data_IF_708423285572
#
_entry.id   IF_708423285572
#
_cell.length_a   1.000
_cell.length_b   1.000
_cell.length_c   1.000
_cell.angle_alpha   90.00
_cell.angle_beta   90.00
_cell.angle_gamma   90.00
#
_symmetry.space_group_name_H-M   'P 1'
#
loop_
_entity.id
_entity.type
_entity.pdbx_description
1 polymer ?
#
# COMPACT_ATOMS: atom_id res chain seq x y z
N UNK A 1 -25.83 6.20 19.77
CA UNK A 1 -24.30 6.73 19.48
C UNK A 1 -23.74 5.32 18.26
N UNK A 2 -24.03 5.80 17.53
CA UNK A 2 -23.32 4.86 16.35
C UNK A 2 -21.37 4.99 16.47
N UNK A 3 -21.36 4.15 16.48
CA UNK A 3 -19.80 3.73 16.42
C UNK A 3 -19.23 3.89 14.81
N UNK A 4 -18.13 4.95 14.90
CA UNK A 4 -17.72 4.97 13.65
C UNK A 4 -17.08 3.82 13.04
N UNK A 5 -17.90 3.32 11.62
CA UNK A 5 -17.38 2.51 11.25
C UNK A 5 -16.21 2.29 10.95
N UNK A 6 -15.46 1.19 11.17
CA UNK A 6 -13.82 1.38 10.47
C UNK A 6 -14.16 1.28 8.80
N UNK A 7 -12.99 2.23 8.75
CA UNK A 7 -13.25 2.35 7.24
C UNK A 7 -13.41 0.96 6.15
N UNK A 8 -13.96 0.67 5.27
CA UNK A 8 -13.56 -0.46 4.35
C UNK A 8 -12.53 -0.64 4.26
N UNK A 9 -11.60 -1.56 4.12
CA UNK A 9 -10.35 -1.90 2.93
C UNK A 9 -10.37 -1.69 1.93
N UNK A 10 -11.49 -2.29 1.44
CA UNK A 10 -12.18 -2.48 -0.15
C UNK A 10 -12.45 -1.21 -0.62
N UNK A 11 -13.03 0.10 0.22
CA UNK A 11 -12.78 1.40 0.09
C UNK A 11 -11.71 2.14 -0.42
N UNK A 12 -11.05 2.13 -1.09
CA UNK A 12 -10.02 3.23 -1.45
C UNK A 12 -10.70 4.09 -1.82
N UNK A 13 -10.24 5.58 -1.45
CA UNK A 13 -10.80 6.61 -2.44
C UNK A 13 -9.26 7.27 -3.01
N UNK A 14 -9.18 7.16 -4.30
CA UNK A 14 -7.70 7.84 -4.45
C UNK A 14 -7.21 9.42 -4.31
N UNK A 15 -8.71 9.88 -3.21
CA UNK A 15 -8.52 11.45 -3.19
C UNK A 15 -9.43 11.74 -3.97
N UNK A 16 -9.65 13.12 -4.46
CA UNK A 16 -10.16 13.77 -5.48
C UNK A 16 -9.49 15.30 -5.91
N UNK A 17 -9.35 15.88 -6.43
CA UNK A 17 -8.86 16.96 -7.11
C UNK A 17 -8.33 17.92 -5.13
N UNK A 18 -9.13 18.37 -4.42
CA UNK A 18 -9.79 18.60 -2.96
C UNK A 18 -9.30 17.72 -1.99
N UNK A 19 -9.58 16.38 -1.44
CA UNK A 19 -9.01 15.84 -0.95
C UNK A 19 -7.97 14.54 -1.39
N UNK A 20 -7.33 14.32 -0.57
CA UNK A 20 -5.77 13.62 -0.42
C UNK A 20 -6.85 11.98 0.08
N UNK A 21 -5.79 11.36 -0.39
CA UNK A 21 -6.09 9.64 -0.36
C UNK A 21 -7.00 9.25 1.11
N UNK A 22 -7.89 9.30 1.45
CA UNK A 22 -8.21 8.97 3.25
C UNK A 22 -7.41 7.65 3.76
N UNK A 23 -7.66 6.90 2.46
CA UNK A 23 -6.44 5.49 3.32
C UNK A 23 -5.59 4.95 3.09
N UNK A 24 -4.97 5.80 2.20
CA UNK A 24 -3.54 5.31 2.07
C UNK A 24 -2.88 5.48 3.35
N UNK A 25 -1.76 4.20 3.58
CA UNK A 25 -0.61 4.27 3.94
C UNK A 25 -0.05 5.72 4.66
N UNK A 26 0.22 6.61 3.91
CA UNK A 26 0.63 7.85 3.78
C UNK A 26 -0.60 9.18 4.08
N UNK A 27 -1.90 8.74 3.92
CA UNK A 27 -2.94 9.40 4.46
C UNK A 27 -2.28 10.61 5.34
N UNK A 28 -2.43 10.21 6.91
CA UNK A 28 -2.13 11.11 8.00
C UNK A 28 -0.61 12.07 7.86
N UNK A 29 0.46 11.42 6.81
CA UNK A 29 1.78 12.47 6.73
C UNK A 29 1.28 13.48 5.53
N UNK A 30 0.56 13.23 4.76
CA UNK A 30 0.01 14.36 3.63
C UNK A 30 -1.24 15.40 4.53
N UNK A 31 -1.71 14.67 5.22
CA UNK A 31 -2.82 15.68 5.82
C UNK A 31 -2.03 16.55 6.94
N UNK A 32 -1.24 15.83 7.87
CA UNK A 32 -0.83 17.04 8.98
C UNK A 32 0.36 17.54 8.95
N UNK A 33 1.47 17.32 7.57
CA UNK A 33 2.35 18.05 7.00
C UNK A 33 2.06 19.42 6.13
N UNK A 34 1.07 19.40 6.24
CA UNK A 34 0.37 21.02 5.76
C UNK A 34 1.38 21.65 3.93
N UNK A 35 1.70 20.12 3.22
CA UNK A 35 1.98 20.41 2.28
C UNK A 35 1.12 20.96 0.94
N UNK A 36 1.33 21.32 0.21
CA UNK A 36 0.33 22.25 -0.78
C UNK A 36 0.28 21.41 -1.61
N UNK A 37 -1.47 20.72 -1.84
CA UNK A 37 -2.04 20.24 -2.88
C UNK A 37 -1.58 20.47 -4.27
N UNK A 38 -1.50 21.17 -4.49
CA UNK A 38 -0.38 21.41 -5.78
C UNK A 38 0.61 20.80 -6.02
N UNK A 39 1.25 20.85 -5.00
CA UNK A 39 3.19 20.31 -5.23
C UNK A 39 3.02 19.05 -4.56
N UNK A 40 1.74 17.93 -4.01
CA UNK A 40 2.02 17.08 -4.25
C UNK A 40 0.87 16.00 -4.94
N UNK A 41 -0.14 16.82 -6.22
CA UNK A 41 -0.92 16.68 -7.10
C UNK A 41 -0.15 15.60 -8.38
N UNK A 42 0.87 15.53 -8.83
CA UNK A 42 1.64 15.19 -9.04
C UNK A 42 1.82 13.61 -8.47
N UNK A 43 1.93 13.93 -6.98
CA UNK A 43 2.59 12.08 -6.59
C UNK A 43 1.23 11.54 -6.31
N UNK A 44 -0.05 12.09 -5.89
CA UNK A 44 -1.18 11.77 -5.81
C UNK A 44 -1.86 11.00 -6.79
N UNK A 45 -1.47 11.24 -8.16
CA UNK A 45 -2.11 10.92 -9.18
C UNK A 45 -1.46 9.22 -9.60
N UNK A 46 -0.19 9.51 -8.83
CA UNK A 46 0.79 8.23 -9.16
C UNK A 46 0.29 6.90 -8.35
N UNK A 47 -0.64 7.36 -6.93
CA UNK A 47 -0.66 6.16 -6.29
C UNK A 47 -1.84 5.55 -6.68
N UNK A 48 -1.78 4.16 -7.09
CA UNK A 48 -2.90 3.02 -7.35
C UNK A 48 -2.63 2.26 -5.90
N UNK A 49 -4.40 1.78 -6.04
CA UNK A 49 -4.97 1.01 -4.85
C UNK A 49 -5.06 -0.29 -5.83
N UNK A 50 -3.57 -1.49 -5.41
CA UNK A 50 -4.33 -2.89 -6.12
C UNK A 50 -4.19 -3.91 -4.51
N UNK A 51 -5.34 -4.65 -5.08
CA UNK A 51 -6.05 -5.46 -4.22
C UNK A 51 -7.35 -5.90 -4.23
N UNK A 52 -8.07 -6.24 -3.51
CA UNK A 52 -7.38 -7.04 -2.54
C UNK A 52 -6.49 -8.29 -2.50
N UNK A 53 -5.24 -8.46 -2.07
CA UNK A 53 -4.94 -10.16 -2.17
C UNK A 53 -5.73 -11.15 -0.83
N UNK A 54 -5.69 -12.40 -1.76
CA UNK A 54 -5.21 -13.67 -0.76
C UNK A 54 -4.20 -13.96 0.11
N UNK A 55 -4.21 -14.58 1.37
CA UNK A 55 -3.38 -15.49 1.56
C UNK A 55 -2.61 -16.49 0.49
N UNK A 56 -1.22 -16.11 0.68
CA UNK A 56 -0.53 -17.34 -0.28
C UNK A 56 -0.05 -16.59 -2.13
N UNK A 57 -1.25 -15.98 -2.23
CA UNK A 57 -1.18 -14.87 -3.55
C UNK A 57 0.28 -14.20 -3.81
N UNK A 58 0.98 -14.56 -5.15
CA UNK A 58 2.27 -13.55 -4.90
C UNK A 58 1.92 -12.25 -5.50
N UNK A 59 2.28 -11.18 -4.82
CA UNK A 59 2.26 -10.00 -5.22
C UNK A 59 3.08 -9.50 -6.44
N UNK A 60 4.56 -9.72 -6.11
CA UNK A 60 5.48 -9.88 -7.18
C UNK A 60 6.48 -11.15 -7.23
N UNK A 61 7.16 -11.23 -8.25
CA UNK A 61 8.26 -12.32 -8.50
C UNK A 61 9.95 -11.44 -8.22
N UNK A 62 10.89 -12.78 -8.26
CA UNK A 62 12.39 -12.28 -8.41
C UNK A 62 12.50 -12.30 -9.89
N UNK A 63 13.18 -10.73 -10.30
CA UNK A 63 13.17 -11.01 -11.76
C UNK A 63 12.13 -9.93 -12.73
N UNK A 64 10.86 -9.50 -12.03
CA UNK A 64 9.96 -9.01 -12.72
C UNK A 64 10.73 -7.82 -12.87
N UNK A 65 9.76 -6.62 -13.84
CA UNK A 65 10.79 -5.18 -14.05
C UNK A 65 10.22 -4.58 -13.04
N UNK A 66 11.36 -3.59 -12.05
CA UNK A 66 11.01 -2.64 -11.32
C UNK A 66 9.82 -1.45 -11.76
N UNK A 67 8.44 -1.48 -11.46
CA UNK A 67 7.75 -0.81 -12.24
C UNK A 67 7.12 -0.24 -10.85
N UNK A 68 6.56 -0.15 -9.80
CA UNK A 68 6.32 0.57 -8.34
C UNK A 68 6.66 0.48 -7.28
N UNK A 69 6.99 1.14 -6.03
CA UNK A 69 7.35 0.61 -5.22
C UNK A 69 5.79 0.42 -4.32
N UNK A 70 5.40 -0.37 -3.29
CA UNK A 70 4.13 -0.43 -2.96
C UNK A 70 4.31 -0.74 -1.64
N UNK A 71 3.15 -0.09 -0.70
CA UNK A 71 3.41 0.14 0.70
C UNK A 71 2.15 -1.06 0.85
N UNK A 72 2.10 -1.55 2.33
CA UNK A 72 1.38 -2.16 2.70
C UNK A 72 0.02 -1.13 3.84
N UNK A 73 -1.11 -1.13 3.27
CA UNK A 73 -1.70 -0.77 3.15
C UNK A 73 -3.02 -1.18 4.66
N UNK A 74 -3.03 -2.37 4.55
CA UNK A 74 -3.64 -4.02 5.73
C UNK A 74 -3.03 -5.42 5.16
N UNK A 75 -3.31 -5.69 6.67
CA UNK A 75 -2.81 -7.10 6.95
C UNK A 75 -0.55 -7.14 6.54
N UNK A 76 -0.12 -8.57 6.73
CA UNK A 76 1.05 -8.32 6.33
C UNK A 76 1.83 -9.34 4.64
N UNK A 77 2.79 -8.58 3.98
CA UNK A 77 3.29 -9.37 3.46
C UNK A 77 4.64 -9.95 3.73
N UNK A 78 5.05 -11.17 3.16
CA UNK A 78 6.39 -11.74 3.42
C UNK A 78 6.69 -11.75 2.33
N UNK A 79 8.70 -11.44 2.12
CA UNK A 79 9.27 -11.07 1.19
C UNK A 79 10.08 -12.59 1.58
N UNK A 80 10.08 -13.01 0.51
CA UNK A 80 11.59 -14.87 0.53
C UNK A 80 11.84 -14.72 -1.35
N UNK A 81 12.92 -15.49 -0.48
CA UNK A 81 13.35 -16.11 -2.11
C UNK A 81 13.43 -17.68 -2.01
N UNK A 82 13.27 -18.63 -3.23
CA UNK A 82 13.06 -20.01 -3.17
C UNK A 82 15.01 -20.25 -3.70
N UNK A 83 15.28 -21.55 -2.98
CA UNK A 83 16.41 -22.22 -3.20
C UNK A 83 16.54 -23.25 -4.81
N UNK A 84 16.77 -23.97 -5.25
CA UNK A 84 17.07 -24.61 -6.41
C UNK A 84 16.11 -25.72 -5.44
N UNK A 85 15.81 -26.30 -4.81
CA UNK A 85 15.05 -26.80 -3.89
C UNK A 85 13.61 -27.25 -4.17
N UNK A 86 13.12 -25.48 -3.94
CA UNK A 86 12.12 -24.75 -3.51
C UNK A 86 11.54 -24.85 -1.88
N UNK A 87 13.10 -24.96 -1.54
CA UNK A 87 12.87 -24.36 0.04
C UNK A 87 12.80 -22.74 0.01
N UNK A 88 11.79 -22.27 0.76
CA UNK A 88 11.36 -20.63 1.03
C UNK A 88 12.60 -20.26 1.96
N UNK A 89 13.27 -19.38 1.81
CA UNK A 89 14.06 -18.75 2.75
C UNK A 89 12.85 -17.17 2.54
N UNK A 90 12.79 -16.76 4.33
CA UNK A 90 12.05 -15.77 4.89
C UNK A 90 13.14 -14.50 4.83
N UNK A 91 12.69 -13.56 4.04
CA UNK A 91 13.88 -12.22 4.05
C UNK A 91 13.33 -11.35 5.17
N UNK A 92 12.25 -11.25 5.45
CA UNK A 92 11.26 -10.53 5.92
C UNK A 92 10.08 -10.08 5.89
N UNK A 93 9.43 -9.57 6.88
CA UNK A 93 7.68 -9.18 6.72
C UNK A 93 7.38 -7.82 6.82
N UNK A 94 6.78 -7.27 5.92
CA UNK A 94 6.33 -5.60 5.67
C UNK A 94 4.66 -5.56 6.22
N UNK A 95 4.98 -4.49 7.54
CA UNK A 95 3.37 -4.39 7.84
C UNK A 95 2.77 -3.06 7.24
N UNK A 96 1.39 -2.97 8.04
CA UNK A 96 1.02 -1.77 7.80
C UNK A 96 1.64 -0.54 7.65
N UNK A 97 2.18 0.52 6.47
CA UNK A 97 2.92 1.74 6.46
C UNK A 97 3.81 1.19 6.40
N UNK A 98 4.40 0.10 5.78
CA UNK A 98 5.93 0.09 5.39
C UNK A 98 5.96 -0.61 3.80
N UNK A 99 7.12 -0.12 3.10
CA UNK A 99 7.35 -0.42 1.96
C UNK A 99 8.33 -1.47 2.08
#
# INVERSE_FOLDING_TARGET
MSLPGTPNPAAADDGDALHFCSTCAFSDACMSQGYDKAALAELHVLVDHVGPFHAGETIFRVGDAFEAIAAVRGGMVKTFVEDSQGNEQVLGFSLPGEV
#
